data_IF_828281802047
#
_entry.id   IF_828281802047
#
_cell.length_a   1.000
_cell.length_b   1.000
_cell.length_c   1.000
_cell.angle_alpha   90.00
_cell.angle_beta   90.00
_cell.angle_gamma   90.00
#
_symmetry.space_group_name_H-M   'P 1'
#
loop_
_entity.id
_entity.type
_entity.pdbx_description
1 polymer ?
#
# COMPACT_ATOMS: atom_id res chain seq x y z
N UNK A 1 6.14 -0.64 0.93
CA UNK A 1 4.95 -0.81 -0.09
C UNK A 1 4.82 0.53 -0.20
N UNK A 2 5.38 1.39 -0.56
CA UNK A 2 5.14 3.13 -0.26
C UNK A 2 5.09 3.95 -1.39
N UNK A 3 5.60 3.20 -2.44
CA UNK A 3 5.27 4.41 -4.10
C UNK A 3 3.87 4.06 -4.57
N UNK A 4 3.46 5.03 -4.57
CA UNK A 4 1.97 4.69 -5.28
C UNK A 4 2.06 4.92 -7.01
N UNK A 5 1.00 4.50 -7.24
CA UNK A 5 1.26 4.52 -8.61
C UNK A 5 -0.25 5.92 -8.99
N UNK A 6 -0.28 6.58 -10.35
CA UNK A 6 -1.12 7.41 -10.77
C UNK A 6 -2.91 7.30 -10.76
N UNK A 7 -2.88 5.47 -11.15
CA UNK A 7 -4.41 5.14 -11.09
C UNK A 7 -5.17 4.99 -9.54
N UNK A 8 -4.31 4.97 -8.55
CA UNK A 8 -4.76 5.62 -7.45
C UNK A 8 -5.50 6.86 -6.97
N UNK A 9 -5.78 7.68 -8.21
CA UNK A 9 -6.27 9.26 -7.89
C UNK A 9 -7.84 8.95 -8.09
N UNK A 10 -8.10 8.49 -8.94
CA UNK A 10 -9.73 7.83 -8.95
C UNK A 10 -10.10 7.34 -7.49
N UNK A 11 -9.35 6.30 -7.22
CA UNK A 11 -10.12 5.90 -5.66
C UNK A 11 -9.95 6.88 -4.53
N UNK A 12 -8.85 7.87 -4.77
CA UNK A 12 -8.68 9.02 -3.42
C UNK A 12 -9.35 10.04 -3.90
N UNK A 13 -9.66 10.32 -4.75
CA UNK A 13 -10.91 10.76 -5.48
C UNK A 13 -12.21 10.23 -4.96
N UNK A 14 -13.03 9.56 -5.36
CA UNK A 14 -14.60 8.95 -4.64
C UNK A 14 -14.24 9.17 -3.16
N UNK A 15 -12.89 8.43 -2.45
CA UNK A 15 -12.68 8.72 -1.41
C UNK A 15 -12.77 10.42 -0.38
N UNK A 16 -13.12 11.19 -1.00
CA UNK A 16 -12.61 12.60 -0.66
C UNK A 16 -11.28 12.57 0.26
N UNK A 17 -10.10 12.33 -0.47
CA UNK A 17 -8.69 11.81 -0.03
C UNK A 17 -7.93 13.11 -0.54
N UNK A 18 -8.32 13.29 -2.15
CA UNK A 18 -7.47 14.06 -3.00
C UNK A 18 -7.17 15.66 -1.99
N UNK A 19 -7.82 16.40 -1.63
CA UNK A 19 -7.42 17.25 -1.07
C UNK A 19 -6.42 17.62 0.23
N UNK A 20 -6.84 15.85 1.36
CA UNK A 20 -5.70 15.43 2.41
C UNK A 20 -4.35 15.34 1.87
N UNK A 21 -4.29 14.45 0.32
CA UNK A 21 -3.05 14.36 0.07
C UNK A 21 -2.35 15.45 -0.47
N UNK A 22 -2.98 16.08 -1.10
CA UNK A 22 -2.56 17.47 -2.01
C UNK A 22 -1.87 18.46 -0.71
N UNK A 23 -2.50 18.18 0.23
CA UNK A 23 -1.96 18.92 1.52
C UNK A 23 -0.86 18.38 2.02
N UNK A 24 -0.37 17.14 1.96
CA UNK A 24 0.12 16.61 2.75
C UNK A 24 2.08 16.71 2.03
N UNK A 25 2.78 16.20 3.24
CA UNK A 25 4.30 16.39 3.05
C UNK A 25 4.73 15.16 2.50
N UNK A 26 4.12 14.27 1.90
CA UNK A 26 4.78 13.04 1.01
C UNK A 26 4.94 14.01 -0.23
N UNK A 27 6.14 13.07 -0.59
CA UNK A 27 7.25 13.12 -1.51
C UNK A 27 6.13 13.50 -3.44
N UNK A 28 5.87 14.15 -3.67
CA UNK A 28 5.17 14.07 -4.92
C UNK A 28 6.17 13.49 -6.37
N UNK A 29 5.76 12.05 -6.98
CA UNK A 29 5.78 11.52 -7.64
C UNK A 29 5.53 11.91 -9.01
N UNK A 30 6.11 12.13 -9.97
CA UNK A 30 5.78 12.70 -11.42
C UNK A 30 6.35 11.54 -12.17
N UNK A 31 7.10 10.33 -12.17
CA UNK A 31 8.07 9.44 -13.08
C UNK A 31 8.28 8.18 -12.00
N UNK A 32 9.11 6.99 -12.67
CA UNK A 32 9.40 5.81 -12.38
C UNK A 32 11.10 5.83 -13.62
N UNK A 33 11.97 5.49 -12.99
CA UNK A 33 13.13 5.43 -13.64
C UNK A 33 13.97 4.12 -13.55
N UNK A 34 14.23 3.63 -14.56
CA UNK A 34 15.50 1.87 -14.75
C UNK A 34 16.35 2.59 -14.75
N UNK A 35 17.25 1.70 -13.70
CA UNK A 35 18.92 1.66 -14.37
C UNK A 35 18.76 -0.37 -14.59
N UNK A 36 19.54 0.10 -15.46
CA UNK A 36 19.80 -1.65 -16.31
C UNK A 36 21.43 -2.06 -14.96
N UNK A 37 21.66 -3.58 -15.39
CA UNK A 37 22.41 -4.50 -15.23
C UNK A 37 23.90 -3.45 -15.11
N UNK A 38 23.99 -2.66 -16.11
CA UNK A 38 25.41 -2.12 -16.55
C UNK A 38 25.59 -0.67 -16.37
N UNK A 39 24.79 -0.20 -15.14
CA UNK A 39 24.46 0.88 -14.43
C UNK A 39 24.01 1.83 -15.16
N UNK A 40 23.75 1.69 -16.37
CA UNK A 40 22.89 2.61 -17.18
C UNK A 40 21.57 3.37 -17.22
N UNK A 41 21.19 4.63 -16.48
CA UNK A 41 20.13 4.96 -16.35
C UNK A 41 19.03 5.22 -17.63
N UNK A 42 17.69 4.72 -17.95
CA UNK A 42 16.69 5.52 -18.38
C UNK A 42 16.37 6.75 -18.47
N UNK A 43 15.92 7.42 -19.53
CA UNK A 43 15.21 9.00 -19.07
C UNK A 43 13.92 8.37 -18.16
N UNK A 44 13.86 9.28 -17.49
CA UNK A 44 12.68 9.61 -16.39
C UNK A 44 10.87 9.40 -17.71
N UNK A 45 10.44 8.37 -17.32
CA UNK A 45 9.34 7.68 -17.57
C UNK A 45 8.04 8.61 -16.83
N UNK A 46 8.25 10.18 -17.40
CA UNK A 46 6.92 10.98 -16.47
C UNK A 46 5.41 10.51 -17.07
N UNK A 47 4.19 10.16 -15.81
CA UNK A 47 3.54 9.68 -16.30
C UNK A 47 2.08 10.87 -16.89
N UNK A 48 2.78 12.03 -17.03
CA UNK A 48 1.86 13.20 -17.61
C UNK A 48 2.41 13.61 -19.37
N UNK A 49 3.31 12.75 -19.67
CA UNK A 49 3.68 12.44 -21.23
C UNK A 49 2.32 11.19 -21.84
N UNK A 50 1.77 10.17 -20.96
CA UNK A 50 0.90 9.49 -21.35
C UNK A 50 -0.78 10.09 -21.23
N UNK A 51 -0.80 10.86 -20.19
CA UNK A 51 -1.90 10.43 -19.50
C UNK A 51 -2.01 12.32 -19.68
N UNK A 52 -1.88 13.71 -19.93
CA UNK A 52 -1.82 14.95 -19.55
C UNK A 52 -3.37 15.39 -18.81
N UNK A 53 -3.57 14.43 -17.36
CA UNK A 53 -4.24 15.35 -16.81
C UNK A 53 -3.58 15.18 -15.20
N UNK A 54 -4.65 15.71 -14.39
CA UNK A 54 -4.08 16.18 -12.59
C UNK A 54 -3.35 14.72 -11.96
N UNK A 55 -4.09 13.37 -12.84
CA UNK A 55 -3.97 12.07 -12.17
C UNK A 55 -2.84 11.80 -12.50
N UNK A 56 -2.12 12.25 -13.74
CA UNK A 56 -0.46 11.92 -13.80
C UNK A 56 0.66 12.61 -13.02
N UNK A 57 0.34 12.44 -11.49
CA UNK A 57 0.89 12.36 -10.50
C UNK A 57 0.32 11.54 -9.47
N UNK A 58 1.47 11.22 -8.45
CA UNK A 58 0.36 10.54 -7.03
C UNK A 58 2.08 11.15 -5.86
N UNK A 59 1.97 10.33 -5.00
CA UNK A 59 2.79 10.44 -3.99
C UNK A 59 3.69 8.98 -3.82
N UNK A 60 4.84 9.38 -3.12
CA UNK A 60 5.90 8.38 -1.96
C UNK A 60 5.01 8.51 -0.85
N UNK A 61 4.66 7.78 0.27
CA UNK A 61 3.96 7.50 0.93
C UNK A 61 4.50 7.01 2.50
N UNK A 62 4.65 7.69 3.57
CA UNK A 62 5.01 6.91 4.31
C UNK A 62 3.94 6.01 5.02
N UNK A 63 3.85 4.94 4.84
CA UNK A 63 2.79 3.77 4.70
C UNK A 63 2.32 4.06 6.74
N UNK A 64 2.57 4.39 7.59
CA UNK A 64 2.02 4.68 9.39
C UNK A 64 1.23 5.76 8.98
N UNK A 65 1.55 6.91 8.29
CA UNK A 65 0.61 8.23 8.11
C UNK A 65 -0.10 7.87 7.22
N UNK A 66 -0.15 7.54 5.76
CA UNK A 66 -0.97 7.14 5.06
C UNK A 66 -2.24 6.26 5.29
N UNK A 67 -1.71 5.04 5.57
CA UNK A 67 -2.75 4.43 6.42
C UNK A 67 -3.75 4.85 7.80
N UNK A 68 -3.19 5.80 8.60
CA UNK A 68 -3.88 6.56 9.08
C UNK A 68 -4.90 7.57 8.74
N UNK A 69 -4.32 8.04 7.69
CA UNK A 69 -5.31 8.96 7.19
C UNK A 69 -6.35 8.96 6.47
N UNK A 70 -6.11 7.77 6.16
CA UNK A 70 -6.82 6.52 5.16
C UNK A 70 -8.23 6.07 6.39
N UNK A 71 -7.76 5.40 7.34
CA UNK A 71 -8.79 5.20 8.23
C UNK A 71 -9.39 6.09 9.48
N UNK A 72 -8.79 7.03 8.99
CA UNK A 72 -9.41 8.44 9.93
C UNK A 72 -10.17 9.15 9.17
N UNK A 73 -9.95 9.07 7.86
CA UNK A 73 -10.73 9.38 6.91
C UNK A 73 -12.28 8.72 6.92
N UNK A 74 -11.71 7.15 7.23
CA UNK A 74 -13.06 6.53 7.31
C UNK A 74 -14.05 7.18 8.31
N UNK A 75 -13.26 7.34 9.35
CA UNK A 75 -14.19 7.55 10.84
C UNK A 75 -15.12 8.93 10.47
N UNK A 76 -14.41 10.12 9.68
CA UNK A 76 -14.84 10.58 9.53
C UNK A 76 -16.45 10.62 8.58
N UNK A 77 -16.21 9.86 8.05
CA UNK A 77 -17.65 9.10 7.07
C UNK A 77 -18.79 8.46 7.92
N UNK A 78 -18.11 8.40 9.36
CA UNK A 78 -19.13 7.51 10.17
C UNK A 78 -18.95 5.74 9.71
N UNK A 79 -17.90 5.34 9.85
CA UNK A 79 -17.56 4.13 10.02
C UNK A 79 -17.01 3.95 11.20
N UNK A 80 -17.24 2.92 12.05
CA UNK A 80 -17.05 2.60 13.24
C UNK A 80 -15.38 1.80 13.16
N UNK A 81 -14.80 2.59 13.78
CA UNK A 81 -13.15 1.79 13.65
C UNK A 81 -12.77 1.70 15.63
N UNK A 82 -12.05 0.28 15.02
CA UNK A 82 -11.59 -0.42 16.52
C UNK A 82 -10.27 -0.70 16.32
N UNK A 83 -9.30 0.27 16.84
CA UNK A 83 -7.85 -0.41 16.87
C UNK A 83 -7.36 -1.00 17.87
N UNK A 84 -6.80 -1.64 18.43
CA UNK A 84 -5.90 -2.33 18.93
C UNK A 84 -7.16 -3.94 19.45
N UNK A 85 -7.32 -4.06 18.51
CA UNK A 85 -8.82 -5.20 18.39
C UNK A 85 -8.56 -5.42 17.39
N UNK A 86 -7.97 -7.60 17.52
CA UNK A 86 -7.38 -8.18 17.04
C UNK A 86 -8.75 -9.54 16.42
N UNK A 87 -9.11 -9.25 15.17
CA UNK A 87 -9.72 -10.59 15.11
C UNK A 87 -9.42 -11.91 14.89
N UNK A 88 -10.03 -12.73 15.47
CA UNK A 88 -9.30 -14.36 15.78
C UNK A 88 -10.00 -15.16 14.88
N UNK A 89 -11.20 -15.10 14.95
CA UNK A 89 -12.08 -16.01 13.67
C UNK A 89 -13.14 -15.46 13.22
N UNK A 90 -14.08 -15.96 12.32
CA UNK A 90 -15.59 -16.33 11.78
C UNK A 90 -16.40 -17.05 12.29
N UNK A 91 -17.49 -16.40 12.67
CA UNK A 91 -18.63 -16.89 13.31
C UNK A 91 -19.56 -17.94 11.61
N UNK A 92 -19.86 -19.03 12.04
CA UNK A 92 -20.13 -19.80 10.40
C UNK A 92 -21.21 -20.68 11.60
N UNK A 93 -22.47 -20.31 10.87
CA UNK A 93 -23.63 -20.69 10.60
C UNK A 93 -24.29 -21.18 9.63
N UNK A 94 -24.88 -22.36 9.31
CA UNK A 94 -25.62 -22.93 8.12
C UNK A 94 -24.86 -22.56 6.63
N UNK A 95 -23.48 -23.04 6.62
CA UNK A 95 -22.82 -22.80 5.57
C UNK A 95 -22.17 -21.70 5.39
N UNK A 96 -22.99 -20.56 6.27
CA UNK A 96 -22.66 -18.79 6.13
C UNK A 96 -21.56 -18.00 6.94
N UNK A 97 -21.22 -17.44 6.64
CA UNK A 97 -20.10 -16.31 8.05
C UNK A 97 -21.27 -15.22 8.29
N UNK A 98 -21.43 -14.81 9.61
CA UNK A 98 -22.77 -14.12 10.47
C UNK A 98 -21.86 -13.21 11.35
N UNK A 99 -20.55 -13.42 11.29
CA UNK A 99 -19.68 -12.56 12.06
C UNK A 99 -17.99 -12.86 12.69
N UNK A 100 -17.70 -12.29 13.65
CA UNK A 100 -16.34 -12.26 13.64
C UNK A 100 -16.51 -12.52 15.32
N UNK A 101 -15.39 -13.27 16.01
CA UNK A 101 -14.71 -13.31 17.32
C UNK A 101 -13.24 -12.26 17.00
N UNK A 102 -13.48 -10.97 18.29
CA UNK A 102 -12.49 -10.36 18.21
C UNK A 102 -12.08 -10.71 19.83
N UNK A 103 -10.36 -10.25 19.96
CA UNK A 103 -9.62 -10.17 21.25
C UNK A 103 -9.35 -8.48 21.59
N UNK A 104 -10.06 -7.98 22.63
CA UNK A 104 -9.68 -6.78 22.84
C UNK A 104 -8.22 -6.75 23.37
N UNK A 105 -7.32 -5.56 23.65
CA UNK A 105 -6.55 -5.33 24.46
C UNK A 105 -6.14 -5.89 25.87
N UNK A 106 -7.24 -5.80 26.63
CA UNK A 106 -7.04 -6.26 28.07
C UNK A 106 -6.81 -8.10 27.94
N UNK A 107 -7.12 -8.69 26.73
CA UNK A 107 -7.49 -10.18 26.16
C UNK A 107 -8.72 -10.87 26.51
N UNK A 108 -9.78 -9.99 26.75
CA UNK A 108 -11.01 -10.70 26.64
C UNK A 108 -11.64 -10.73 25.22
N UNK A 109 -12.76 -12.03 24.82
CA UNK A 109 -12.97 -12.30 23.85
C UNK A 109 -14.20 -12.00 23.67
N UNK A 110 -14.90 -11.48 22.30
CA UNK A 110 -16.27 -11.49 22.06
C UNK A 110 -16.82 -11.33 20.35
N UNK A 111 -17.90 -11.97 20.68
CA UNK A 111 -18.51 -11.64 19.03
C UNK A 111 -19.18 -10.53 18.52
N UNK A 112 -18.79 -10.43 17.61
CA UNK A 112 -19.61 -9.12 17.02
C UNK A 112 -20.13 -10.19 15.44
N UNK A 113 -21.53 -9.75 15.42
CA UNK A 113 -22.59 -10.07 14.23
C UNK A 113 -22.53 -9.34 13.03
N UNK A 114 -22.55 -9.58 12.13
CA UNK A 114 -22.65 -8.75 10.48
C UNK A 114 -22.89 -9.89 10.14
N UNK A 115 -23.74 -9.02 8.92
CA UNK A 115 -24.60 -9.91 7.85
C UNK A 115 -23.49 -10.41 6.68
N UNK A 116 -22.28 -9.54 6.55
CA UNK A 116 -21.29 -9.54 5.97
C UNK A 116 -19.87 -9.23 6.00
N UNK A 117 -18.70 -10.39 6.23
CA UNK A 117 -17.39 -9.94 6.53
C UNK A 117 -16.60 -9.82 5.08
N UNK A 118 -16.22 -9.03 5.33
CA UNK A 118 -14.54 -8.49 4.18
C UNK A 118 -13.74 -8.86 4.69
N UNK A 119 -12.61 -9.80 4.18
CA UNK A 119 -11.14 -9.81 4.68
C UNK A 119 -10.40 -8.97 3.89
N UNK A 120 -9.71 -7.95 4.77
CA UNK A 120 -9.01 -6.32 4.70
C UNK A 120 -7.71 -7.48 4.96
N UNK A 121 -7.21 -8.51 5.52
CA UNK A 121 -6.10 -8.78 6.87
C UNK A 121 -4.82 -9.04 6.30
N UNK A 122 -4.63 -8.16 4.75
CA UNK A 122 -3.65 -8.27 4.10
C UNK A 122 -2.69 -9.43 3.92
N UNK A 123 -1.44 -9.38 3.90
CA UNK A 123 -0.98 -10.68 3.94
C UNK A 123 -1.26 -11.97 4.95
N UNK A 124 -1.77 -11.54 5.82
CA UNK A 124 -2.30 -12.72 7.26
C UNK A 124 -3.23 -13.23 6.76
N UNK A 125 -4.58 -12.99 5.81
CA UNK A 125 -5.35 -13.54 4.98
C UNK A 125 -5.98 -14.53 6.03
N UNK A 126 -6.37 -13.66 6.90
CA UNK A 126 -7.79 -14.55 7.73
C UNK A 126 -8.62 -16.15 6.93
N UNK A 127 -9.71 -15.01 6.33
CA UNK A 127 -10.33 -16.32 5.54
C UNK A 127 -9.65 -17.48 4.78
N UNK A 128 -8.55 -16.62 4.25
CA UNK A 128 -7.59 -17.50 2.95
C UNK A 128 -7.04 -18.63 3.57
N UNK A 129 -7.07 -18.28 5.20
CA UNK A 129 -6.20 -19.92 5.64
C UNK A 129 -7.22 -20.38 6.35
N UNK A 130 -7.91 -19.91 7.09
CA UNK A 130 -9.19 -20.65 7.65
C UNK A 130 -10.23 -21.48 6.62
N UNK A 131 -10.48 -21.10 5.02
CA UNK A 131 -10.60 -22.10 4.31
C UNK A 131 -9.65 -22.46 3.42
N UNK A 132 -8.39 -22.27 3.66
CA UNK A 132 -7.42 -23.10 2.92
C UNK A 132 -7.25 -22.87 1.44
N UNK A 133 -8.08 -21.47 0.82
CA UNK A 133 -7.57 -21.51 -0.30
C UNK A 133 -6.71 -20.73 -1.18
N UNK A 134 -5.29 -20.63 -0.52
CA UNK A 134 -4.37 -19.90 -0.60
C UNK A 134 -3.87 -21.14 -1.62
N UNK A 135 -3.23 -20.28 -3.04
CA UNK A 135 -2.48 -21.12 -4.86
C UNK A 135 -1.35 -20.31 -4.55
N UNK A 136 -0.39 -20.75 -4.20
CA UNK A 136 0.67 -20.28 -4.79
C UNK A 136 0.85 -20.03 -5.99
N UNK A 137 1.75 -18.96 -6.12
CA UNK A 137 2.37 -18.82 -7.74
C UNK A 137 3.42 -19.34 -7.86
N UNK A 138 3.77 -20.85 -8.54
CA UNK A 138 4.87 -21.43 -8.83
C UNK A 138 6.19 -20.69 -9.53
N UNK A 139 6.10 -19.16 -9.80
CA UNK A 139 7.20 -18.88 -10.85
C UNK A 139 7.20 -17.42 -10.19
N UNK A 140 6.11 -17.13 -9.15
CA UNK A 140 6.63 -15.35 -8.33
C UNK A 140 7.29 -16.57 -6.86
N UNK A 141 7.82 -16.92 -6.92
CA UNK A 141 8.24 -16.90 -5.29
C UNK A 141 9.58 -16.30 -5.02
N UNK A 142 9.17 -14.76 -4.67
CA UNK A 142 10.07 -13.85 -4.97
C UNK A 142 10.54 -13.28 -3.21
N UNK A 143 11.59 -13.15 -2.77
CA UNK A 143 11.86 -12.84 -1.67
C UNK A 143 12.73 -11.19 -1.74
N UNK A 144 12.16 -10.19 -0.40
CA UNK A 144 12.58 -8.88 -0.38
C UNK A 144 13.08 -8.46 0.99
N UNK A 145 14.34 -8.04 0.94
CA UNK A 145 15.18 -7.60 2.44
C UNK A 145 15.06 -5.89 2.16
N UNK A 146 14.48 -5.35 3.00
CA UNK A 146 14.53 -3.57 3.02
C UNK A 146 14.91 -2.68 4.15
N UNK A 147 15.44 -1.71 4.11
CA UNK A 147 15.43 -0.43 5.24
C UNK A 147 15.61 0.76 4.42
N UNK A 148 15.08 1.48 5.78
CA UNK A 148 15.48 3.09 5.59
C UNK A 148 16.84 3.63 5.59
N UNK A 149 17.06 4.67 4.74
CA UNK A 149 18.45 5.30 4.94
C UNK A 149 18.18 7.03 4.62
N UNK A 150 19.06 7.88 5.93
CA UNK A 150 19.10 8.87 5.52
C UNK A 150 20.12 9.50 5.19
N UNK A 151 20.10 10.92 4.08
CA UNK A 151 20.98 11.19 3.85
C UNK A 151 21.77 10.87 2.61
N UNK A 152 20.41 10.07 2.29
CA UNK A 152 21.01 9.65 0.26
C UNK A 152 20.66 10.79 -0.26
N UNK A 153 21.55 10.12 -1.58
CA UNK A 153 21.27 11.17 -2.95
C UNK A 153 20.09 10.69 -3.21
N UNK A 154 19.53 11.96 -3.64
CA UNK A 154 18.30 12.53 -4.36
C UNK A 154 18.40 13.07 -5.91
N UNK A 155 17.91 12.87 -6.87
CA UNK A 155 17.62 13.52 -7.94
C UNK A 155 17.15 14.96 -7.51
N UNK A 156 16.98 16.05 -8.37
CA UNK A 156 16.57 17.24 -8.05
C UNK A 156 15.76 17.62 -8.69
N UNK A 157 14.57 18.95 -8.49
CA UNK A 157 13.55 19.41 -9.51
C UNK A 157 12.54 17.84 -9.54
N UNK A 158 11.69 18.09 -10.97
CA UNK A 158 10.62 17.24 -10.59
C UNK A 158 10.95 16.03 -10.64
N UNK A 159 12.34 15.34 -10.93
CA UNK A 159 12.57 14.29 -10.49
C UNK A 159 12.61 13.48 -9.33
N UNK A 160 13.03 14.54 -8.12
CA UNK A 160 13.29 13.89 -6.64
C UNK A 160 12.27 13.42 -6.31
N UNK A 161 11.15 12.77 -6.53
CA UNK A 161 10.35 12.16 -6.17
C UNK A 161 9.91 10.71 -6.78
N UNK A 162 11.09 10.64 -7.94
CA UNK A 162 11.33 9.50 -9.02
C UNK A 162 11.61 7.96 -8.00
N UNK A 163 10.46 7.07 -8.72
CA UNK A 163 10.55 5.78 -8.07
C UNK A 163 12.20 5.42 -8.94
N UNK A 164 13.28 5.20 -8.04
CA UNK A 164 14.61 4.58 -8.80
C UNK A 164 14.27 3.03 -8.85
N UNK A 165 14.43 2.37 -10.04
CA UNK A 165 14.40 0.35 -9.76
C UNK A 165 15.66 -0.11 -10.87
N UNK A 166 16.97 -0.45 -9.66
CA UNK A 166 18.39 -0.76 -10.42
C UNK A 166 18.35 -2.21 -10.65
N UNK A 167 18.78 -2.75 -11.71
CA UNK A 167 18.77 -4.21 -11.78
C UNK A 167 20.13 -4.28 -11.01
N UNK A 168 19.64 -5.98 -10.48
CA UNK A 168 21.36 -6.39 -10.11
C UNK A 168 22.35 -6.80 -11.19
N UNK A 169 23.77 -6.60 -11.29
CA UNK A 169 24.85 -6.77 -12.33
C UNK A 169 24.18 -8.53 -12.91
N UNK A 170 23.50 -9.12 -12.25
CA UNK A 170 23.34 -10.91 -12.71
C UNK A 170 22.19 -11.06 -13.02
N UNK A 171 21.56 -10.20 -12.99
CA UNK A 171 20.11 -9.62 -13.76
C UNK A 171 18.81 -10.82 -12.80
N UNK A 172 19.43 -11.48 -11.66
CA UNK A 172 18.39 -12.39 -10.93
C UNK A 172 17.69 -11.21 -10.04
N UNK A 173 18.00 -10.20 -10.23
CA UNK A 173 17.19 -9.28 -8.62
C UNK A 173 16.94 -7.82 -9.12
N UNK A 174 16.63 -6.88 -8.31
CA UNK A 174 16.63 -5.63 -8.51
C UNK A 174 16.61 -4.68 -7.21
N UNK A 175 17.04 -3.79 -7.03
CA UNK A 175 16.85 -2.66 -5.98
C UNK A 175 15.47 -1.64 -5.93
N UNK A 176 15.01 -1.55 -5.23
CA UNK A 176 13.88 -0.39 -5.21
C UNK A 176 14.79 1.26 -4.25
N UNK A 177 14.33 2.14 -5.09
CA UNK A 177 14.74 3.72 -4.37
C UNK A 177 13.88 4.65 -3.82
N UNK A 178 13.21 4.52 -3.13
CA UNK A 178 11.74 5.29 -2.91
C UNK A 178 11.56 6.27 -1.73
N UNK A 179 11.69 7.68 -2.16
CA UNK A 179 11.91 8.75 -1.37
C UNK A 179 11.39 8.90 -0.44
N UNK A 180 11.49 9.20 0.45
CA UNK A 180 9.91 10.25 1.97
C UNK A 180 9.77 10.94 2.42
N UNK A 181 11.31 11.96 2.66
CA UNK A 181 11.37 13.12 3.08
C UNK A 181 12.42 14.08 2.26
#
# INVERSE_FOLDING_TARGET
>A
GESLIPETYWVLERLKMLPKMKASRFVHKHSVQFVNAGGKQSAPFYFADNKPHECSQTWQVVRSEFDSMMLDNAREHGVDVHEGVRVQDVIIEHDRVVGVVIQQSDGETQEIRARVVVDASGQSGLLMNKFKLRIWDPVLNKGAVWTYWEGAYRDTGRDEGATIVLQTENRKGWYWVIPQS
#
